data_IF_155249093399
#
_entry.id   IF_155249093399
#
_cell.length_a   1.000
_cell.length_b   1.000
_cell.length_c   1.000
_cell.angle_alpha   90.00
_cell.angle_beta   90.00
_cell.angle_gamma   90.00
#
_symmetry.space_group_name_H-M   'P 1'
#
loop_
_entity.id
_entity.type
_entity.pdbx_description
1 polymer ?
#
# COMPACT_ATOMS: atom_id res chain seq x y z
N UNK A 1 -7.56 -4.36 7.74
CA UNK A 1 -8.51 -4.76 7.19
C UNK A 1 -9.83 -5.92 8.18
N UNK A 2 -10.81 -6.05 8.34
CA UNK A 2 -11.36 -6.84 9.28
C UNK A 2 -11.71 -8.19 8.59
N UNK A 3 -11.87 -9.65 9.09
CA UNK A 3 -12.31 -10.66 8.09
C UNK A 3 -13.69 -10.83 7.85
N UNK A 4 -14.28 -11.25 7.05
CA UNK A 4 -15.10 -11.37 6.05
C UNK A 4 -16.32 -12.02 7.18
N UNK A 5 -17.74 -12.04 7.28
CA UNK A 5 -18.24 -13.06 8.20
C UNK A 5 -19.32 -13.68 7.81
N UNK A 6 -19.62 -15.19 7.74
CA UNK A 6 -19.93 -15.96 7.42
C UNK A 6 -21.36 -16.85 7.89
N UNK A 7 -21.91 -17.71 7.10
CA UNK A 7 -23.33 -18.23 7.95
C UNK A 7 -22.32 -19.68 8.78
N UNK A 8 -22.53 -19.27 10.22
CA UNK A 8 -22.12 -20.13 11.14
C UNK A 8 -20.78 -19.89 11.44
N UNK A 9 -19.81 -18.46 11.37
CA UNK A 9 -19.40 -17.71 12.24
C UNK A 9 -19.62 -17.13 13.48
N UNK A 10 -19.05 -16.89 14.43
CA UNK A 10 -19.30 -16.48 15.68
C UNK A 10 -19.77 -15.47 16.24
N UNK A 11 -21.04 -15.28 16.56
CA UNK A 11 -21.31 -13.72 17.11
C UNK A 11 -20.86 -13.93 18.57
N UNK A 12 -19.75 -13.21 19.31
CA UNK A 12 -19.35 -13.09 21.18
C UNK A 12 -20.54 -13.05 21.54
N UNK A 13 -20.40 -13.80 22.92
CA UNK A 13 -21.69 -13.51 24.10
C UNK A 13 -21.80 -11.89 24.83
N UNK A 14 -22.46 -11.89 25.52
CA UNK A 14 -23.19 -10.63 26.11
C UNK A 14 -23.23 -11.28 27.75
N UNK A 15 -23.21 -10.13 28.58
CA UNK A 15 -23.45 -10.81 29.98
C UNK A 15 -23.69 -12.29 29.92
N UNK A 16 -24.86 -12.79 30.73
CA UNK A 16 -25.06 -14.39 30.87
C UNK A 16 -25.25 -14.94 29.17
N UNK A 17 -25.38 -14.19 28.39
CA UNK A 17 -25.91 -14.99 27.35
C UNK A 17 -24.49 -15.33 26.42
N UNK A 18 -24.75 -16.49 25.86
CA UNK A 18 -23.72 -17.58 25.18
C UNK A 18 -23.58 -17.10 24.08
N UNK A 19 -22.20 -17.24 23.20
CA UNK A 19 -22.02 -16.78 21.76
C UNK A 19 -22.31 -17.77 21.30
N UNK A 20 -23.28 -17.36 19.87
CA UNK A 20 -23.71 -18.03 18.78
C UNK A 20 -23.31 -17.93 17.57
N UNK A 21 -23.57 -19.01 16.86
CA UNK A 21 -23.43 -18.93 15.24
C UNK A 21 -24.31 -17.54 14.41
N UNK A 22 -23.79 -17.67 13.73
CA UNK A 22 -24.63 -16.96 12.19
C UNK A 22 -25.43 -17.93 11.53
N UNK A 23 -26.61 -17.59 11.38
CA UNK A 23 -27.66 -18.82 10.98
C UNK A 23 -28.56 -18.09 9.52
N UNK A 24 -28.00 -17.36 9.14
CA UNK A 24 -28.72 -16.33 8.12
C UNK A 24 -27.78 -15.79 6.97
N UNK A 25 -27.35 -15.63 5.63
CA UNK A 25 -26.54 -15.13 4.80
C UNK A 25 -27.06 -14.91 3.68
N UNK A 26 -26.42 -14.48 2.67
CA UNK A 26 -26.23 -14.18 1.40
C UNK A 26 -27.28 -15.87 0.86
N UNK A 27 -28.05 -15.54 -0.43
CA UNK A 27 -28.85 -17.14 -1.29
C UNK A 27 -27.59 -16.69 -2.30
N UNK A 28 -26.56 -16.15 -2.69
CA UNK A 28 -25.74 -16.29 -3.84
C UNK A 28 -24.40 -15.70 -3.40
N UNK A 29 -24.17 -15.19 -2.32
CA UNK A 29 -22.67 -14.64 -2.45
C UNK A 29 -22.27 -15.81 -1.26
N UNK A 30 -20.99 -16.26 -1.87
CA UNK A 30 -19.97 -17.50 -0.76
C UNK A 30 -18.72 -17.07 -0.57
N UNK A 31 -18.16 -17.08 0.23
CA UNK A 31 -17.06 -16.68 1.12
C UNK A 31 -16.20 -18.16 1.69
N UNK A 32 -15.36 -18.46 0.54
CA UNK A 32 -14.91 -19.27 1.55
C UNK A 32 -15.85 -20.84 1.54
N UNK A 33 -16.68 -20.68 0.33
CA UNK A 33 -17.62 -21.59 0.01
C UNK A 33 -18.67 -21.81 1.44
N UNK A 34 -18.95 -20.24 2.19
CA UNK A 34 -20.06 -20.38 2.97
C UNK A 34 -20.69 -19.00 2.50
N UNK A 35 -22.54 -19.01 3.12
CA UNK A 35 -23.12 -17.57 2.92
C UNK A 35 -22.40 -16.68 3.13
N UNK A 36 -22.32 -15.13 2.57
CA UNK A 36 -22.05 -14.09 3.58
C UNK A 36 -22.57 -13.68 4.51
N UNK A 37 -22.34 -13.50 5.36
CA UNK A 37 -23.27 -12.18 6.38
C UNK A 37 -23.38 -11.03 6.52
N UNK A 38 -24.69 -10.37 6.23
CA UNK A 38 -24.92 -9.15 5.94
C UNK A 38 -25.80 -8.52 6.86
N UNK A 39 -26.09 -7.08 7.18
CA UNK A 39 -26.67 -6.56 7.88
C UNK A 39 -28.21 -7.14 7.64
N UNK A 40 -28.98 -6.98 9.37
CA UNK A 40 -29.78 -8.07 9.34
C UNK A 40 -30.02 -9.33 9.55
N UNK A 41 -28.68 -10.13 8.81
CA UNK A 41 -28.91 -11.34 9.38
C UNK A 41 -28.52 -12.24 10.20
N UNK A 42 -29.58 -13.11 10.39
CA UNK A 42 -29.54 -13.63 11.78
C UNK A 42 -28.82 -14.52 12.53
N UNK A 43 -28.65 -14.25 13.66
CA UNK A 43 -27.62 -15.43 14.28
C UNK A 43 -28.90 -15.90 15.44
N UNK A 44 -28.02 -17.18 15.72
CA UNK A 44 -29.08 -17.90 16.60
C UNK A 44 -29.31 -17.55 17.97
N UNK A 45 -30.87 -17.37 18.30
CA UNK A 45 -31.19 -16.78 19.69
C UNK A 45 -30.58 -17.52 20.59
N UNK A 46 -30.51 -16.29 21.48
CA UNK A 46 -29.54 -17.50 22.74
C UNK A 46 -30.42 -16.63 24.14
N UNK A 47 -30.70 -17.43 24.95
CA UNK A 47 -30.92 -16.94 26.29
C UNK A 47 -30.07 -17.38 27.64
N UNK A 48 -30.51 -16.92 28.53
CA UNK A 48 -28.96 -17.81 29.94
C UNK A 48 -30.49 -18.24 31.06
N UNK A 49 -29.95 -18.98 31.67
CA UNK A 49 -31.22 -19.69 33.37
C UNK A 49 -32.60 -18.68 33.63
N UNK A 50 -31.79 -17.55 33.74
CA UNK A 50 -32.27 -16.29 34.29
C UNK A 50 -32.97 -15.21 33.77
N UNK A 51 -32.98 -15.46 31.48
CA UNK A 51 -33.67 -14.91 30.65
C UNK A 51 -33.60 -14.96 29.73
N UNK A 52 -35.56 -14.88 29.06
CA UNK A 52 -35.60 -16.10 27.84
C UNK A 52 -34.95 -15.55 26.91
N UNK A 53 -34.97 -16.72 25.68
CA UNK A 53 -33.96 -16.46 24.23
C UNK A 53 -34.74 -15.43 23.73
N UNK A 54 -34.06 -14.15 22.78
CA UNK A 54 -34.40 -13.20 22.44
C UNK A 54 -33.69 -13.10 20.80
N UNK A 55 -34.18 -12.61 20.04
CA UNK A 55 -33.34 -12.41 18.42
C UNK A 55 -32.18 -11.63 18.93
N UNK A 56 -30.78 -12.33 17.72
CA UNK A 56 -29.57 -11.48 17.29
C UNK A 56 -29.57 -11.38 15.89
N UNK A 57 -29.14 -9.94 15.40
CA UNK A 57 -28.79 -9.87 13.78
C UNK A 57 -28.01 -8.95 13.68
N UNK A 58 -26.96 -9.15 12.48
CA UNK A 58 -26.01 -8.21 12.73
C UNK A 58 -26.56 -6.34 12.39
N UNK A 59 -26.22 -5.71 13.23
CA UNK A 59 -26.71 -4.20 13.44
C UNK A 59 -25.53 -3.26 12.31
N UNK A 60 -24.27 -3.77 12.94
CA UNK A 60 -23.57 -2.67 12.24
C UNK A 60 -22.83 -3.72 11.00
N UNK A 61 -21.82 -3.08 9.86
CA UNK A 61 -21.54 -3.61 8.40
C UNK A 61 -20.56 -2.71 8.26
N UNK A 62 -19.73 -3.10 6.97
CA UNK A 62 -19.03 -2.56 6.26
C UNK A 62 -19.20 -0.89 5.72
N UNK A 63 -18.61 -0.01 5.58
CA UNK A 63 -19.17 1.32 5.07
C UNK A 63 -19.20 1.30 3.40
N UNK A 64 -18.54 0.17 3.19
CA UNK A 64 -18.58 0.66 1.41
C UNK A 64 -18.82 -1.02 0.55
N UNK A 65 -18.76 -2.21 1.03
CA UNK A 65 -19.21 -3.51 0.87
C UNK A 65 -20.46 -3.91 1.14
N UNK A 66 -20.72 -3.75 0.27
CA UNK A 66 -22.71 -4.23 -0.10
C UNK A 66 -22.67 -6.03 -0.73
N UNK A 67 -23.04 -6.85 -0.22
CA UNK A 67 -23.76 -8.17 -0.54
C UNK A 67 -25.20 -7.88 -0.72
N UNK A 68 -25.75 -8.24 -1.97
CA UNK A 68 -27.21 -8.02 -2.02
C UNK A 68 -27.63 -6.48 -1.70
N UNK A 69 -27.52 -5.44 -1.74
CA UNK A 69 -27.61 -4.33 -1.02
C UNK A 69 -27.56 -4.32 0.24
N UNK A 70 -27.12 -5.23 0.99
CA UNK A 70 -26.82 -4.89 2.37
C UNK A 70 -25.21 -5.07 2.73
N UNK A 71 -25.10 -4.05 3.91
CA UNK A 71 -23.72 -4.32 4.35
C UNK A 71 -23.15 -4.83 4.51
N UNK A 72 -22.22 -5.77 4.28
CA UNK A 72 -21.24 -6.77 4.63
C UNK A 72 -21.11 -7.11 5.61
N UNK A 73 -20.99 -8.04 6.51
CA UNK A 73 -20.58 -8.13 7.42
C UNK A 73 -18.84 -8.57 7.60
N UNK A 74 -18.73 -8.29 9.31
CA UNK A 74 -16.82 -8.75 9.42
C UNK A 74 -16.76 -8.61 10.67
N UNK A 75 -15.66 -9.33 11.66
CA UNK A 75 -15.53 -9.37 12.48
C UNK A 75 -15.23 -7.82 12.96
N UNK A 76 -16.00 -7.92 14.30
CA UNK A 76 -15.62 -6.91 15.18
C UNK A 76 -17.05 -5.79 14.42
N UNK A 77 -17.85 -6.07 13.80
CA UNK A 77 -19.20 -5.57 13.56
C UNK A 77 -20.17 -5.68 14.69
N UNK A 78 -21.46 -5.00 15.25
CA UNK A 78 -21.89 -4.95 15.97
C UNK A 78 -23.64 -6.10 15.70
N UNK A 79 -23.71 -7.12 17.16
CA UNK A 79 -25.00 -7.51 16.70
C UNK A 79 -25.76 -6.57 17.61
N UNK A 80 -27.26 -6.84 17.26
CA UNK A 80 -28.24 -5.80 17.84
C UNK A 80 -28.72 -5.59 19.27
N UNK A 81 -28.71 -6.90 20.01
CA UNK A 81 -28.54 -7.43 21.01
C UNK A 81 -27.27 -7.49 21.64
N UNK A 82 -26.32 -7.22 21.31
CA UNK A 82 -24.95 -6.95 22.41
C UNK A 82 -24.00 -7.87 21.79
N UNK A 83 -22.55 -7.86 22.05
CA UNK A 83 -21.57 -7.95 21.19
C UNK A 83 -21.29 -8.01 20.01
N UNK A 84 -20.35 -8.44 19.29
CA UNK A 84 -19.81 -8.33 17.98
C UNK A 84 -19.41 -9.41 17.33
N UNK A 85 -19.66 -9.98 16.15
CA UNK A 85 -18.79 -10.37 15.05
C UNK A 85 -17.32 -11.03 15.82
N UNK A 86 -16.86 -12.45 16.31
CA UNK A 86 -16.02 -13.26 16.88
C UNK A 86 -14.97 -13.89 16.02
N UNK A 87 -15.50 -14.70 14.86
CA UNK A 87 -14.84 -15.42 14.24
C UNK A 87 -15.38 -14.77 12.57
N UNK A 88 -14.45 -15.18 11.47
CA UNK A 88 -14.56 -14.54 10.26
C UNK A 88 -13.29 -15.58 9.37
N UNK A 89 -13.75 -15.26 8.27
CA UNK A 89 -12.80 -15.65 7.30
C UNK A 89 -11.18 -16.14 7.32
N UNK A 90 -10.70 -17.11 7.16
CA UNK A 90 -9.28 -17.36 7.32
C UNK A 90 -8.44 -16.28 6.51
N UNK A 91 -9.04 -15.96 4.95
CA UNK A 91 -8.07 -15.24 4.12
C UNK A 91 -8.97 -13.85 3.20
N UNK A 92 -10.01 -13.68 3.44
CA UNK A 92 -11.39 -12.90 3.41
C UNK A 92 -11.06 -11.59 3.86
N UNK A 93 -10.90 -10.31 3.32
CA UNK A 93 -10.88 -9.41 4.36
C UNK A 93 -11.95 -8.56 3.78
N UNK A 94 -12.65 -7.54 4.74
CA UNK A 94 -13.47 -6.63 3.96
C UNK A 94 -13.23 -5.22 4.88
N UNK A 95 -12.86 -4.11 4.17
CA UNK A 95 -12.96 -2.89 4.13
C UNK A 95 -14.08 -2.01 4.33
N UNK A 96 -13.44 -0.83 4.52
CA UNK A 96 -15.00 0.43 5.06
C UNK A 96 -14.45 1.62 3.74
N UNK A 97 -13.35 1.26 2.49
CA UNK A 97 -13.29 2.16 2.03
C UNK A 97 -14.37 1.75 0.64
N UNK A 98 -14.54 2.61 -0.32
CA UNK A 98 -15.50 2.82 -0.99
C UNK A 98 -15.15 1.90 -2.08
N UNK A 99 -16.35 0.90 -3.20
CA UNK A 99 -15.88 1.13 -4.64
C UNK A 99 -16.01 2.23 -5.41
N UNK A 100 -16.02 3.38 -4.65
CA UNK A 100 -15.94 4.75 -4.88
C UNK A 100 -13.99 5.45 -4.76
N UNK A 101 -13.67 4.62 -4.18
CA UNK A 101 -12.36 4.93 -4.00
C UNK A 101 -10.69 4.54 -5.29
N UNK A 102 -10.10 5.11 -5.09
CA UNK A 102 -8.89 4.79 -5.91
C UNK A 102 -8.87 3.41 -7.05
N UNK A 103 -9.95 2.32 -7.07
CA UNK A 103 -9.50 0.89 -7.30
C UNK A 103 -10.79 0.72 -8.73
N UNK A 104 -11.63 1.76 -8.65
CA UNK A 104 -12.45 0.72 -9.91
C UNK A 104 -11.53 0.84 -11.67
N UNK A 105 -10.44 1.47 -11.52
CA UNK A 105 -9.62 1.30 -12.52
C UNK A 105 -9.04 0.16 -12.72
N UNK A 106 -8.38 -0.55 -11.82
CA UNK A 106 -7.74 -1.57 -11.34
C UNK A 106 -7.90 -2.78 -11.99
N UNK A 107 -9.80 -2.80 -12.02
CA UNK A 107 -10.40 -4.44 -12.13
C UNK A 107 -10.67 -4.36 -13.83
N UNK A 108 -10.48 -3.41 -13.86
CA UNK A 108 -10.74 -3.27 -15.74
C UNK A 108 -9.33 -4.16 -16.64
N UNK A 109 -8.21 -3.89 -15.93
CA UNK A 109 -6.70 -4.42 -16.52
C UNK A 109 -6.48 -5.80 -15.79
N UNK A 110 -6.85 -5.96 -14.82
CA UNK A 110 -6.45 -7.78 -14.58
C UNK A 110 -6.94 -8.60 -15.01
N UNK A 111 -8.35 -8.52 -15.98
CA UNK A 111 -8.75 -9.62 -16.98
C UNK A 111 -8.19 -9.55 -17.86
N UNK A 112 -7.30 -8.26 -18.22
CA UNK A 112 -6.38 -8.21 -19.66
C UNK A 112 -5.23 -9.18 -19.69
N UNK A 113 -4.61 -9.24 -18.51
CA UNK A 113 -2.72 -9.45 -18.66
C UNK A 113 -2.26 -10.38 -18.10
N UNK A 114 -3.23 -11.96 -17.44
CA UNK A 114 -2.23 -13.09 -17.02
C UNK A 114 -0.95 -13.44 -17.21
N UNK A 115 -0.70 -12.94 -16.25
CA UNK A 115 0.92 -12.80 -15.71
C UNK A 115 1.29 -13.70 -14.39
N UNK A 116 2.15 -14.39 -14.39
CA UNK A 116 2.54 -15.65 -13.28
C UNK A 116 3.96 -14.74 -12.30
N UNK A 117 4.26 -15.72 -11.40
CA UNK A 117 3.99 -14.96 -9.91
C UNK A 117 5.84 -15.06 -9.02
N UNK A 118 6.43 -14.58 -10.05
CA UNK A 118 8.22 -14.84 -9.23
C UNK A 118 9.01 -14.07 -9.91
N UNK A 119 9.21 -12.52 -9.33
CA UNK A 119 10.32 -11.75 -9.69
C UNK A 119 10.57 -10.99 -8.68
N UNK A 120 11.98 -10.06 -8.36
CA UNK A 120 12.76 -9.99 -7.08
C UNK A 120 12.60 -8.60 -6.42
N UNK A 121 11.64 -7.76 -5.93
CA UNK A 121 12.01 -6.95 -5.12
C UNK A 121 11.94 -5.27 -5.41
N UNK A 122 11.58 -5.29 -6.64
CA UNK A 122 10.86 -3.88 -7.47
C UNK A 122 9.72 -3.30 -7.50
N UNK A 123 8.65 -4.74 -7.40
CA UNK A 123 7.34 -4.78 -7.35
C UNK A 123 6.50 -4.34 -6.13
N UNK A 124 7.49 -3.03 -5.30
CA UNK A 124 6.27 -2.65 -4.96
C UNK A 124 6.32 -1.34 -4.71
N UNK A 125 6.70 -0.37 -5.80
CA UNK A 125 6.20 0.86 -6.13
C UNK A 125 5.42 0.88 -7.25
N UNK A 126 4.35 -0.28 -7.50
CA UNK A 126 2.97 0.20 -7.70
C UNK A 126 1.98 -0.98 -6.92
N UNK A 127 0.57 -1.01 -6.19
CA UNK A 127 -0.43 0.49 -6.92
C UNK A 127 -1.15 0.82 -5.43
N UNK A 128 -1.25 1.81 -5.34
CA UNK A 128 -2.35 2.89 -4.79
C UNK A 128 -2.45 3.72 -5.98
N UNK A 129 -2.85 3.50 -7.56
CA UNK A 129 -2.53 4.44 -8.42
C UNK A 129 -3.13 6.00 -8.36
N UNK A 130 -4.58 5.86 -7.45
CA UNK A 130 -5.18 6.92 -7.40
C UNK A 130 -5.21 7.69 -6.65
N UNK A 131 -4.41 7.26 -5.15
CA UNK A 131 -4.08 8.30 -4.39
C UNK A 131 -3.04 8.62 -4.13
N UNK A 132 -2.09 7.97 -5.18
CA UNK A 132 -0.62 9.07 -5.28
C UNK A 132 -0.91 9.93 -6.22
N UNK A 133 -1.44 9.59 -7.32
CA UNK A 133 -1.69 10.32 -8.67
C UNK A 133 -2.72 11.81 -7.84
N UNK A 134 -3.78 11.27 -6.80
CA UNK A 134 -4.14 12.49 -6.26
C UNK A 134 -3.07 13.46 -5.90
N UNK A 135 -2.29 13.02 -5.32
CA UNK A 135 -1.29 13.44 -4.21
C UNK A 135 -0.42 14.47 -5.09
N UNK A 136 -0.02 13.83 -6.11
CA UNK A 136 1.07 14.59 -7.97
C UNK A 136 -0.01 15.37 -8.04
N UNK A 137 -1.38 15.33 -8.30
CA UNK A 137 -1.97 16.00 -9.00
C UNK A 137 -2.20 17.30 -7.73
N UNK A 138 -2.63 17.17 -6.42
CA UNK A 138 -2.50 18.39 -5.64
C UNK A 138 -1.33 19.10 -5.21
N UNK A 139 -0.21 18.97 -5.34
CA UNK A 139 1.44 19.22 -5.43
C UNK A 139 1.27 20.01 -6.98
N UNK A 140 0.80 19.31 -7.93
CA UNK A 140 0.86 20.64 -9.23
C UNK A 140 -0.08 21.68 -8.93
N UNK A 141 -1.30 21.34 -8.36
CA UNK A 141 -2.28 22.70 -8.16
C UNK A 141 -1.85 23.57 -7.24
N UNK A 142 -0.99 23.00 -6.33
CA UNK A 142 -0.62 23.99 -5.47
C UNK A 142 0.40 24.71 -5.71
N UNK A 143 1.17 24.85 -6.93
CA UNK A 143 2.22 25.69 -7.23
C UNK A 143 3.16 25.03 -6.56
N UNK A 144 4.22 26.21 -7.30
CA UNK A 144 5.73 25.62 -7.51
C UNK A 144 6.42 25.17 -5.93
N UNK A 145 6.12 26.19 -4.97
CA UNK A 145 6.57 25.41 -3.86
C UNK A 145 5.86 24.20 -3.24
N UNK A 146 4.35 24.42 -3.67
CA UNK A 146 4.25 22.86 -3.17
C UNK A 146 4.22 21.64 -3.89
N UNK A 147 4.75 22.20 -5.25
CA UNK A 147 5.54 20.75 -5.97
C UNK A 147 6.54 20.15 -5.91
N UNK A 148 7.26 21.37 -5.51
CA UNK A 148 8.96 21.46 -4.35
C UNK A 148 9.18 20.26 -4.16
N UNK A 149 8.35 21.30 -2.33
CA UNK A 149 8.17 20.06 -1.47
C UNK A 149 8.02 18.98 -1.65
N UNK A 150 6.99 18.67 -2.36
CA UNK A 150 6.50 17.50 -2.20
C UNK A 150 7.56 16.06 -3.11
N UNK A 151 8.12 17.11 -4.25
CA UNK A 151 9.12 15.81 -5.18
C UNK A 151 10.48 15.77 -4.13
N UNK A 152 9.88 16.88 -3.21
CA UNK A 152 12.00 16.39 -2.50
C UNK A 152 11.64 15.18 -1.25
N UNK A 153 10.25 15.22 -0.93
CA UNK A 153 9.43 14.36 0.03
C UNK A 153 9.73 13.05 -0.35
N UNK A 154 8.91 13.21 -1.03
CA UNK A 154 8.77 11.68 -2.27
C UNK A 154 9.91 11.33 -2.17
N UNK A 155 10.61 11.95 -3.17
CA UNK A 155 11.94 11.08 -3.60
C UNK A 155 12.86 10.96 -2.14
N UNK A 156 13.11 11.46 -1.20
CA UNK A 156 13.96 11.16 -0.09
C UNK A 156 13.23 9.51 0.58
N UNK A 157 12.07 10.07 0.85
CA UNK A 157 11.82 8.19 0.92
C UNK A 157 11.43 7.22 0.50
N UNK A 158 11.25 6.91 -0.98
CA UNK A 158 11.49 6.23 -2.43
C UNK A 158 13.14 5.97 -2.76
N UNK A 159 13.54 6.63 -2.21
CA UNK A 159 15.61 6.20 -2.29
C UNK A 159 15.98 6.10 -0.85
N UNK A 160 14.92 6.03 0.13
CA UNK A 160 15.66 5.42 1.68
C UNK A 160 15.48 4.23 1.81
N UNK A 161 13.91 3.80 1.17
CA UNK A 161 13.18 2.21 0.71
C UNK A 161 14.14 1.69 0.10
N UNK A 162 14.32 2.22 -1.39
CA UNK A 162 15.34 1.85 -2.05
C UNK A 162 16.91 0.79 -1.68
N UNK A 163 17.39 2.00 -0.95
CA UNK A 163 18.44 1.94 -0.56
C UNK A 163 18.65 0.65 0.89
N UNK A 164 17.58 0.92 1.91
CA UNK A 164 17.10 0.11 2.88
C UNK A 164 17.08 -1.31 2.42
N UNK A 165 16.38 -1.77 1.17
CA UNK A 165 15.78 -2.96 0.88
C UNK A 165 17.25 -3.63 0.21
N UNK A 166 18.15 -2.70 -0.51
CA UNK A 166 19.42 -3.63 -1.19
C UNK A 166 20.31 -3.47 0.13
N UNK A 167 20.34 -2.75 1.14
CA UNK A 167 21.52 -3.13 1.93
C UNK A 167 20.78 -4.47 2.55
N UNK A 168 19.77 -4.68 3.15
CA UNK A 168 18.78 -6.08 3.75
C UNK A 168 18.90 -7.00 2.66
N UNK A 169 18.93 -6.80 1.09
CA UNK A 169 19.32 -8.10 0.43
C UNK A 169 20.92 -8.28 0.84
N UNK A 170 21.53 -7.30 0.50
CA UNK A 170 23.27 -7.86 0.47
C UNK A 170 23.57 -8.42 2.43
N UNK A 171 22.56 -8.14 3.71
CA UNK A 171 22.97 -8.58 5.09
C UNK A 171 22.74 -9.97 4.61
N UNK A 172 21.80 -10.02 3.78
CA UNK A 172 21.20 -11.87 4.03
C UNK A 172 21.68 -12.37 2.60
N UNK A 173 22.87 -11.46 2.15
CA UNK A 173 23.55 -12.41 1.01
C UNK A 173 25.03 -12.69 1.61
N UNK A 174 25.40 -12.30 2.82
CA UNK A 174 26.85 -12.48 3.70
C UNK A 174 26.26 -13.66 4.67
N UNK A 175 24.98 -13.71 4.40
CA UNK A 175 25.05 -15.03 6.16
C UNK A 175 24.93 -16.12 5.20
N UNK A 176 25.77 -17.39 5.46
CA UNK A 176 25.51 -18.21 4.42
C UNK A 176 24.20 -19.11 5.21
N UNK A 177 23.46 -19.60 4.39
CA UNK A 177 22.19 -20.48 4.75
C UNK A 177 22.78 -21.71 5.99
N UNK A 178 23.70 -21.68 7.35
CA UNK A 178 23.32 -22.74 8.09
C UNK A 178 22.58 -22.67 8.98
N UNK A 179 21.32 -23.68 8.44
CA UNK A 179 20.64 -23.89 9.23
C UNK A 179 21.34 -25.44 10.62
N UNK A 180 21.51 -24.52 11.59
CA UNK A 180 21.52 -25.04 12.85
C UNK A 180 23.38 -25.20 13.26
N UNK A 181 24.31 -24.69 12.83
CA UNK A 181 25.57 -24.76 13.21
C UNK A 181 26.02 -22.94 13.20
N UNK A 182 26.62 -23.20 14.55
CA UNK A 182 27.79 -21.76 15.12
C UNK A 182 28.67 -21.56 13.52
N UNK A 183 28.25 -20.61 13.40
CA UNK A 183 29.51 -19.69 12.47
C UNK A 183 31.06 -19.58 12.79
N UNK A 184 31.94 -20.57 12.29
CA UNK A 184 33.48 -20.60 12.79
C UNK A 184 34.00 -18.51 13.19
N UNK A 185 34.71 -18.45 13.97
CA UNK A 185 35.39 -17.06 14.59
C UNK A 185 36.31 -16.25 13.42
N UNK A 186 36.21 -17.31 12.40
CA UNK A 186 37.03 -16.66 11.26
C UNK A 186 35.77 -15.90 10.34
N UNK A 187 35.39 -16.88 9.84
CA UNK A 187 33.50 -17.02 9.65
C UNK A 187 32.87 -15.68 10.31
N UNK A 188 33.00 -15.64 10.82
CA UNK A 188 31.61 -14.32 12.24
C UNK A 188 32.64 -12.95 12.10
N UNK A 189 34.10 -13.42 11.99
CA UNK A 189 35.29 -11.74 11.97
C UNK A 189 35.09 -11.23 10.26
N UNK A 190 35.03 -12.06 9.67
CA UNK A 190 34.35 -11.41 8.20
C UNK A 190 33.47 -10.90 7.39
N UNK A 191 32.07 -11.96 7.95
CA UNK A 191 30.90 -10.86 8.02
C UNK A 191 30.88 -9.30 9.13
N UNK A 192 31.71 -9.61 9.82
CA UNK A 192 31.27 -8.33 10.93
C UNK A 192 32.49 -7.48 10.34
N UNK A 193 33.18 -7.53 9.38
CA UNK A 193 34.13 -6.98 8.99
C UNK A 193 33.12 -6.24 7.85
N UNK A 194 32.59 -7.07 7.00
CA UNK A 194 31.61 -6.69 5.94
C UNK A 194 30.38 -5.79 6.12
N UNK A 195 29.84 -6.16 7.75
CA UNK A 195 28.76 -4.97 7.99
C UNK A 195 29.37 -3.86 8.16
N UNK A 196 30.38 -3.22 8.00
CA UNK A 196 30.81 -1.68 8.61
C UNK A 196 30.53 -0.49 7.48
N UNK A 197 30.37 0.19 7.91
CA UNK A 197 29.42 0.90 6.80
C UNK A 197 30.10 1.46 5.61
N UNK A 198 31.30 1.39 5.56
CA UNK A 198 32.06 2.02 4.51
C UNK A 198 31.92 0.41 3.16
N UNK A 199 32.03 -0.73 3.77
CA UNK A 199 32.21 -1.15 3.08
C UNK A 199 30.47 -2.29 2.26
N UNK A 200 29.58 -1.90 3.35
CA UNK A 200 28.48 -2.10 2.82
C UNK A 200 27.86 -0.60 1.93
N UNK A 201 28.49 0.83 1.88
CA UNK A 201 27.96 1.94 1.09
C UNK A 201 29.19 1.63 -0.49
N UNK A 202 30.41 0.83 -0.22
CA UNK A 202 31.28 0.73 -1.53
C UNK A 202 31.08 -1.00 -1.90
N UNK A 203 29.93 -1.91 -1.74
CA UNK A 203 29.73 -3.32 -2.18
C UNK A 203 27.78 -2.79 -2.80
N UNK A 204 27.40 -1.24 -2.16
CA UNK A 204 25.93 -1.32 -2.94
C UNK A 204 25.97 0.09 -4.13
N UNK A 205 27.25 0.15 -4.23
CA UNK A 205 27.37 1.21 -5.06
C UNK A 205 27.24 1.48 -6.75
N UNK A 206 27.00 -0.04 -6.98
CA UNK A 206 26.94 -0.70 -8.37
C UNK A 206 25.31 -0.55 -8.74
N UNK A 207 24.13 -0.73 -7.22
CA UNK A 207 22.87 -0.59 -7.03
C UNK A 207 22.53 0.43 -7.29
N UNK A 208 22.97 1.66 -6.31
CA UNK A 208 22.40 2.63 -6.23
C UNK A 208 22.33 3.92 -7.48
N UNK A 209 22.85 3.40 -8.12
CA UNK A 209 22.69 4.07 -9.96
C UNK A 209 21.37 3.63 -10.20
N UNK A 210 20.90 2.78 -10.18
CA UNK A 210 19.59 1.64 -10.30
C UNK A 210 18.90 2.23 -9.91
N UNK A 211 18.72 2.40 -8.69
CA UNK A 211 17.63 2.85 -7.46
C UNK A 211 17.15 4.51 -7.71
N UNK A 212 18.51 5.16 -7.49
CA UNK A 212 18.00 6.55 -8.38
C UNK A 212 17.24 6.58 -9.56
N UNK A 213 17.44 6.13 -11.04
CA UNK A 213 17.01 5.54 -12.07
C UNK A 213 15.48 5.38 -12.35
N UNK A 214 15.04 4.14 -10.99
CA UNK A 214 13.84 3.88 -10.60
C UNK A 214 13.28 4.63 -10.12
N UNK A 215 13.70 5.80 -9.39
CA UNK A 215 12.78 6.67 -8.09
C UNK A 215 12.68 7.83 -9.44
N UNK A 216 13.30 8.32 -10.62
CA UNK A 216 13.32 9.60 -11.21
C UNK A 216 11.96 8.81 -12.51
N UNK A 217 12.17 7.49 -12.44
CA UNK A 217 11.06 7.30 -13.58
C UNK A 217 10.15 7.17 -13.22
N UNK A 218 10.17 6.42 -12.16
CA UNK A 218 8.17 6.09 -11.48
C UNK A 218 7.83 7.37 -11.02
N UNK A 219 8.42 8.76 -10.66
CA UNK A 219 8.05 10.05 -10.31
C UNK A 219 7.85 10.50 -11.57
N UNK A 220 8.81 10.58 -12.15
CA UNK A 220 8.36 11.24 -13.59
C UNK A 220 6.83 10.89 -14.19
N UNK A 221 6.93 9.60 -14.99
CA UNK A 221 5.19 8.56 -14.77
C UNK A 221 4.47 9.15 -14.27
N UNK A 222 4.10 9.34 -12.60
CA UNK A 222 3.20 9.86 -11.62
C UNK A 222 2.79 11.67 -12.18
N UNK A 223 3.84 12.17 -12.14
CA UNK A 223 3.61 13.41 -12.48
C UNK A 223 3.29 14.20 -13.94
N UNK A 224 3.61 13.46 -15.25
CA UNK A 224 3.19 13.30 -16.44
C UNK A 224 1.55 12.52 -16.19
N UNK A 225 1.05 11.58 -15.87
CA UNK A 225 -0.41 11.66 -15.37
C UNK A 225 -0.88 12.41 -15.01
N UNK A 226 -0.67 13.16 -13.75
CA UNK A 226 -0.96 13.88 -12.96
C UNK A 226 -1.37 15.53 -13.98
N UNK A 227 -0.49 15.62 -14.32
CA UNK A 227 -0.35 16.96 -15.33
C UNK A 227 -1.12 16.86 -16.60
N UNK A 228 -1.34 15.69 -17.31
CA UNK A 228 -2.95 15.02 -18.24
C UNK A 228 -3.95 15.51 -17.44
N UNK A 229 -4.12 14.91 -16.09
CA UNK A 229 -5.67 14.94 -15.91
C UNK A 229 -5.74 16.74 -14.72
N UNK A 230 -4.79 17.31 -15.12
CA UNK A 230 -5.30 18.51 -14.56
C UNK A 230 -5.64 19.20 -16.22
N UNK A 231 -4.90 18.90 -17.09
CA UNK A 231 -5.07 19.64 -18.28
C UNK A 231 -6.34 19.27 -19.48
N UNK A 232 -6.53 17.75 -18.83
CA UNK A 232 -7.85 17.12 -19.90
C UNK A 232 -8.99 18.51 -20.70
N UNK A 233 -9.24 19.34 -19.34
CA UNK A 233 -10.67 20.44 -19.63
C UNK A 233 -10.13 21.65 -20.81
N UNK A 234 -8.45 21.55 -21.21
CA UNK A 234 -8.26 22.27 -22.06
C UNK A 234 -7.72 23.65 -21.62
N UNK A 235 -7.17 23.62 -19.89
CA UNK A 235 -6.66 24.41 -19.79
C UNK A 235 -4.96 24.28 -19.97
N UNK A 236 -4.38 25.60 -20.08
CA UNK A 236 -2.11 25.01 -20.10
C UNK A 236 -2.40 24.98 -18.75
N UNK A 237 -1.15 23.90 -18.47
CA UNK A 237 -0.53 24.06 -17.47
C UNK A 237 0.27 24.88 -16.84
N UNK A 238 0.19 25.69 -17.62
CA UNK A 238 0.82 27.14 -16.74
C UNK A 238 0.09 27.78 -16.22
N UNK A 239 -1.56 27.77 -16.40
CA UNK A 239 -2.53 28.43 -15.29
C UNK A 239 -2.39 28.27 -14.17
N UNK A 240 -1.82 27.11 -14.19
CA UNK A 240 -1.83 25.81 -12.62
C UNK A 240 -0.21 26.33 -11.95
N UNK A 241 0.39 26.21 -13.11
CA UNK A 241 1.78 26.03 -12.38
C UNK A 241 3.29 27.43 -13.04
N UNK A 242 3.35 28.33 -12.34
CA UNK A 242 4.21 29.07 -12.93
C UNK A 242 5.54 28.63 -13.50
N UNK A 243 6.05 29.16 -14.57
CA UNK A 243 7.76 28.56 -15.25
C UNK A 243 8.32 30.17 -14.75
N UNK A 244 8.89 30.02 -13.73
CA UNK A 244 9.86 31.07 -13.43
C UNK A 244 11.06 30.54 -14.25
N UNK A 245 12.07 31.89 -14.59
CA UNK A 245 13.47 30.83 -15.43
C UNK A 245 14.42 30.65 -14.08
N UNK A 246 15.13 29.84 -14.50
CA UNK A 246 15.78 29.05 -13.72
C UNK A 246 15.81 28.32 -12.76
N UNK A 247 14.46 27.60 -13.15
CA UNK A 247 14.03 26.68 -11.92
C UNK A 247 13.75 25.50 -13.09
N UNK A 248 14.57 24.70 -13.02
CA UNK A 248 14.97 23.04 -13.54
C UNK A 248 13.81 22.34 -13.66
N UNK A 249 13.05 22.10 -12.22
CA UNK A 249 11.88 21.17 -12.15
C UNK A 249 11.22 21.69 -12.76
N UNK A 250 10.20 23.43 -12.76
CA UNK A 250 9.15 23.50 -13.56
C UNK A 250 9.57 23.59 -15.10
N UNK A 251 10.57 24.25 -15.45
CA UNK A 251 10.88 24.01 -16.86
C UNK A 251 10.79 22.32 -17.40
N UNK A 252 11.18 21.50 -16.96
CA UNK A 252 10.71 20.34 -16.80
C UNK A 252 9.87 19.34 -17.15
N UNK A 253 8.83 19.85 -16.47
CA UNK A 253 7.42 19.90 -16.08
C UNK A 253 6.78 20.12 -17.15
N UNK A 254 7.00 21.36 -17.41
CA UNK A 254 7.17 21.97 -18.73
C UNK A 254 6.66 21.65 -20.40
N UNK A 255 8.38 21.31 -20.59
CA UNK A 255 8.62 20.23 -21.11
C UNK A 255 7.91 19.06 -21.77
N UNK A 256 7.55 18.35 -20.29
CA UNK A 256 7.17 17.09 -20.39
C UNK A 256 5.55 17.37 -20.89
N UNK A 257 4.95 18.45 -20.64
CA UNK A 257 3.44 18.87 -20.83
C UNK A 257 3.99 19.06 -22.58
N UNK A 258 4.56 19.30 -22.91
CA UNK A 258 4.48 19.50 -24.52
C UNK A 258 5.26 18.62 -25.48
N UNK A 259 5.30 17.71 -24.57
CA UNK A 259 5.28 16.08 -25.42
C UNK A 259 7.05 16.08 -25.35
N UNK A 260 7.97 16.57 -24.26
CA UNK A 260 8.95 15.90 -24.14
C UNK A 260 9.12 15.60 -22.80
N UNK A 261 8.99 14.16 -22.37
CA UNK A 261 8.75 13.52 -21.25
C UNK A 261 10.06 13.14 -20.85
N UNK A 262 11.11 12.94 -21.65
CA UNK A 262 12.36 12.57 -20.81
C UNK A 262 13.14 13.49 -20.26
N UNK A 263 12.76 14.73 -20.34
CA UNK A 263 13.20 15.79 -19.77
C UNK A 263 13.12 15.70 -18.85
N UNK A 264 11.98 15.36 -18.09
CA UNK A 264 11.10 15.57 -16.29
C UNK A 264 12.15 14.71 -15.76
N UNK A 265 11.95 13.23 -16.73
CA UNK A 265 13.00 12.03 -16.20
C UNK A 265 14.47 12.21 -15.53
N UNK A 266 14.84 12.79 -16.38
CA UNK A 266 16.52 13.36 -16.69
C UNK A 266 16.29 14.11 -15.38
N UNK A 267 15.21 15.38 -15.61
CA UNK A 267 15.68 16.00 -14.10
C UNK A 267 15.48 15.45 -12.48
N UNK A 268 14.59 14.59 -12.46
CA UNK A 268 14.19 14.00 -11.45
C UNK A 268 15.23 12.79 -11.09
N UNK A 269 15.42 11.97 -12.17
CA UNK A 269 16.78 11.02 -12.01
C UNK A 269 18.11 11.89 -11.37
N UNK A 270 18.76 13.05 -12.15
CA UNK A 270 19.48 13.57 -11.58
C UNK A 270 19.76 13.95 -9.96
N UNK A 271 18.21 14.71 -9.56
CA UNK A 271 18.19 14.93 -8.71
C UNK A 271 18.40 13.98 -7.63
N UNK A 272 17.46 12.87 -7.99
CA UNK A 272 17.91 11.30 -6.97
C UNK A 272 19.32 11.14 -6.77
N UNK A 273 19.92 11.10 -7.75
CA UNK A 273 21.51 10.62 -7.55
C UNK A 273 22.00 11.56 -7.09
N UNK A 274 21.90 13.13 -7.05
CA UNK A 274 22.74 13.49 -6.03
C UNK A 274 22.57 13.50 -4.36
N UNK A 275 21.31 13.23 -4.24
CA UNK A 275 20.75 12.98 -3.18
C UNK A 275 21.43 11.38 -2.24
N UNK A 276 21.85 10.83 -3.50
CA UNK A 276 21.85 9.25 -2.95
C UNK A 276 23.25 8.66 -2.03
N UNK A 277 24.33 9.39 -2.23
CA UNK A 277 25.51 9.19 -1.36
C UNK A 277 24.89 9.65 -0.09
N UNK A 278 24.46 10.88 0.52
CA UNK A 278 24.09 11.52 1.84
C UNK A 278 23.17 10.46 2.25
N UNK A 279 22.19 10.01 1.79
CA UNK A 279 21.24 8.89 2.38
C UNK A 279 21.67 7.58 2.62
N UNK A 280 22.57 6.98 1.50
CA UNK A 280 23.22 5.88 1.82
C UNK A 280 24.34 5.64 2.49
N UNK A 281 24.75 6.70 3.03
CA UNK A 281 25.77 6.98 3.99
C UNK A 281 25.06 7.18 5.75
N UNK A 282 23.88 7.85 5.48
CA UNK A 282 22.76 7.71 6.64
C UNK A 282 22.47 6.44 7.05
N UNK A 283 21.95 5.81 5.84
CA UNK A 283 21.59 4.30 5.90
C UNK A 283 22.55 3.30 6.52
N UNK A 284 23.94 3.40 6.29
CA UNK A 284 24.55 2.42 6.63
C UNK A 284 25.10 2.62 8.14
N UNK A 285 24.98 4.25 8.45
CA UNK A 285 25.33 4.92 9.94
C UNK A 285 24.58 4.30 11.03
N UNK A 286 23.12 4.06 10.96
CA UNK A 286 22.45 4.01 11.82
C UNK A 286 22.01 2.40 12.41
N UNK A 287 22.77 1.64 11.20
CA UNK A 287 22.45 0.10 12.08
C UNK A 287 24.02 -0.39 12.70
N UNK A 288 23.74 0.01 14.18
CA UNK A 288 24.46 -0.90 14.84
C UNK A 288 23.63 -0.83 15.90
#
# INVERSE_FOLDING_TARGET
MPKAARLGDIGAGHGCFPPTPAIAGSSDTFINGRPAVRLGDAFVPHGCPNCPPHPRSLSAGSATVFINNKKAGRVGDAIGCGGSVSTGSGDTLIGDVGMGGPFKSCMKGAKDSSTPLLDPGLSKLADPAAAELLSYRNALAGGLDSLENFVSQTMNSLLENGIQNALSQHVASLVPPSVGAALPGAALSAVKDGLTSDNLVSALKGKLNGIANDVGGHMSAQLGRASKSLTSMGNPLTAVLPNPPGNSLANAVHAMASGQPEALKSTLTAMATDKVPNLAAHAAGTTL
#
